data_IF_975254080170
#
_entry.id   IF_975254080170
#
_cell.length_a   1.000
_cell.length_b   1.000
_cell.length_c   1.000
_cell.angle_alpha   90.00
_cell.angle_beta   90.00
_cell.angle_gamma   90.00
#
_symmetry.space_group_name_H-M   'P 1'
#
loop_
_entity.id
_entity.type
_entity.pdbx_description
1 polymer ?
#
# COMPACT_ATOMS: atom_id res chain seq x y z
N UNK A 1 -5.50 -4.30 -11.31
CA UNK A 1 -4.77 -3.02 -10.80
C UNK A 1 -5.85 -2.49 -10.58
N UNK A 2 -5.82 -1.33 -9.76
CA UNK A 2 -6.67 0.11 -9.60
C UNK A 2 -5.84 1.53 -9.27
N UNK A 3 -5.98 2.79 -9.00
CA UNK A 3 -5.78 3.93 -8.54
C UNK A 3 -6.24 4.26 -7.45
N UNK A 4 -6.15 4.64 -6.34
CA UNK A 4 -6.96 5.09 -5.09
C UNK A 4 -6.44 6.06 -4.96
N UNK A 5 -7.18 7.40 -5.23
CA UNK A 5 -6.71 8.71 -4.62
C UNK A 5 -7.01 9.35 -2.91
N UNK A 6 -5.85 9.27 -1.51
CA UNK A 6 -6.47 9.77 -0.75
C UNK A 6 -6.61 10.76 -0.56
N UNK A 7 -7.51 11.23 0.42
CA UNK A 7 -7.50 12.78 0.99
C UNK A 7 -6.48 12.87 1.92
N UNK A 8 -6.14 12.10 2.96
CA UNK A 8 -5.62 13.08 3.95
C UNK A 8 -3.99 11.92 3.31
N UNK A 9 -3.64 12.01 2.36
CA UNK A 9 -2.34 11.33 2.02
C UNK A 9 -1.15 11.94 2.33
N UNK A 10 -1.00 13.05 2.40
CA UNK A 10 0.28 13.88 3.28
C UNK A 10 0.16 13.93 4.51
N UNK A 11 -0.63 13.48 5.01
CA UNK A 11 -1.04 13.50 7.03
C UNK A 11 -0.50 11.97 7.04
N UNK A 12 -1.22 11.09 6.63
CA UNK A 12 -0.54 9.91 6.62
C UNK A 12 0.87 9.38 6.28
N UNK A 13 1.45 9.80 5.23
CA UNK A 13 2.89 10.00 4.86
C UNK A 13 4.03 10.97 5.71
N UNK A 14 3.01 11.81 6.32
CA UNK A 14 4.00 12.50 7.50
C UNK A 14 4.20 12.25 8.30
N UNK A 15 2.81 11.47 9.44
CA UNK A 15 2.78 11.05 9.87
C UNK A 15 3.48 9.48 10.20
N UNK A 16 4.74 9.43 9.68
CA UNK A 16 5.68 8.56 10.50
C UNK A 16 5.83 7.10 8.75
N UNK A 17 4.63 6.88 8.15
CA UNK A 17 4.68 6.35 7.34
C UNK A 17 5.76 6.11 5.84
N UNK A 18 6.06 7.62 5.76
CA UNK A 18 7.13 7.94 5.10
C UNK A 18 8.44 7.74 5.61
N UNK A 19 8.80 7.68 6.52
CA UNK A 19 10.13 7.15 7.07
C UNK A 19 10.46 5.71 7.34
N UNK A 20 9.38 5.05 7.92
CA UNK A 20 9.24 3.77 7.64
C UNK A 20 9.75 2.99 6.23
N UNK A 21 8.97 3.72 5.36
CA UNK A 21 9.18 3.16 4.07
C UNK A 21 10.35 3.75 3.42
N UNK A 22 10.74 4.52 3.57
CA UNK A 22 12.47 4.99 3.11
C UNK A 22 13.29 4.57 4.01
N UNK A 23 13.58 3.77 5.42
CA UNK A 23 14.15 3.36 5.93
C UNK A 23 13.94 1.72 5.54
N UNK A 24 12.90 1.19 5.72
CA UNK A 24 12.74 -0.11 4.74
C UNK A 24 13.06 -0.14 3.53
N UNK A 25 12.82 0.87 3.04
CA UNK A 25 13.36 0.71 1.20
C UNK A 25 14.72 0.95 1.06
N UNK A 26 16.00 1.77 2.02
CA UNK A 26 17.12 1.79 2.19
C UNK A 26 18.00 0.26 3.02
N UNK A 27 17.29 -0.29 3.52
CA UNK A 27 17.56 -2.26 4.15
C UNK A 27 17.26 -2.88 2.69
N UNK A 28 16.32 -2.77 2.45
CA UNK A 28 15.75 -3.72 1.15
C UNK A 28 16.93 -3.66 0.05
N UNK A 29 17.64 -2.46 -0.30
CA UNK A 29 18.30 -2.02 -1.57
C UNK A 29 19.59 -2.57 -0.92
N UNK A 30 20.25 -2.51 0.64
CA UNK A 30 21.23 -2.72 0.66
C UNK A 30 21.53 -4.39 0.94
N UNK A 31 20.50 -4.91 1.08
CA UNK A 31 20.58 -6.69 0.54
C UNK A 31 20.74 -7.26 2.01
N UNK A 32 20.75 -6.31 3.02
CA UNK A 32 21.21 -6.74 4.41
C UNK A 32 19.92 -6.90 5.29
N UNK A 33 18.57 -6.62 4.87
CA UNK A 33 17.52 -6.77 5.85
C UNK A 33 16.13 -6.30 5.04
N UNK A 34 15.42 -7.20 4.98
CA UNK A 34 13.65 -6.82 4.68
C UNK A 34 12.56 -6.15 5.62
N UNK A 35 12.49 -4.92 5.66
CA UNK A 35 11.54 -4.40 6.58
C UNK A 35 10.10 -4.70 6.12
N UNK A 36 9.15 -4.73 7.65
CA UNK A 36 7.62 -5.24 7.19
C UNK A 36 7.10 -3.91 7.52
N UNK A 37 5.38 -3.64 7.20
CA UNK A 37 4.25 -2.99 7.57
C UNK A 37 3.55 -4.06 8.29
N UNK A 38 3.18 -4.41 9.37
CA UNK A 38 1.98 -5.10 9.69
C UNK A 38 0.49 -4.86 10.26
N UNK A 39 -0.31 -5.39 9.79
CA UNK A 39 -1.67 -4.86 9.97
C UNK A 39 -2.34 -5.58 10.60
N UNK A 40 -3.42 -5.32 11.33
CA UNK A 40 -4.30 -6.14 11.87
C UNK A 40 -5.85 -5.83 11.19
N UNK A 41 -6.03 -7.27 10.12
CA UNK A 41 -7.00 -6.97 9.69
C UNK A 41 -8.37 -7.82 10.26
N UNK A 42 -9.07 -7.54 10.52
CA UNK A 42 -10.58 -7.92 10.95
C UNK A 42 -10.46 -9.83 10.58
N UNK A 43 -10.13 -9.60 9.21
CA UNK A 43 -10.44 -11.04 8.84
C UNK A 43 -9.83 -12.24 9.39
N UNK A 44 -8.51 -11.70 9.47
CA UNK A 44 -7.70 -12.57 9.88
C UNK A 44 -7.26 -12.90 11.41
N UNK A 45 -6.95 -14.55 11.66
CA UNK A 45 -6.72 -14.22 13.33
C UNK A 45 -5.43 -14.07 13.43
N UNK A 46 -4.40 -13.79 12.22
CA UNK A 46 -3.23 -12.99 12.55
C UNK A 46 -2.54 -11.89 11.91
N UNK A 47 -2.18 -11.02 12.55
CA UNK A 47 -1.63 -9.29 11.59
C UNK A 47 -0.80 -9.87 10.41
N UNK A 48 -1.59 -9.05 9.48
CA UNK A 48 -1.10 -9.95 7.60
C UNK A 48 0.35 -8.67 7.72
N UNK A 49 1.15 -9.02 7.26
CA UNK A 49 2.42 -8.94 6.87
C UNK A 49 2.69 -8.46 5.52
N UNK A 50 3.21 -7.01 5.32
CA UNK A 50 3.77 -6.38 3.79
C UNK A 50 5.16 -6.01 4.02
N UNK A 51 5.61 -6.55 2.98
CA UNK A 51 7.32 -6.30 2.73
C UNK A 51 7.51 -5.33 2.21
N UNK A 52 8.60 -4.17 2.38
CA UNK A 52 8.62 -2.55 2.18
C UNK A 52 9.63 -3.15 0.90
N UNK A 53 9.75 -3.13 0.22
CA UNK A 53 10.33 -3.15 -1.08
C UNK A 53 11.54 -2.31 -1.70
N UNK A 54 12.69 -2.64 -2.36
CA UNK A 54 13.77 -1.77 -2.65
C UNK A 54 13.58 -1.09 -3.93
N UNK A 55 12.36 -1.20 -4.55
CA UNK A 55 11.56 -0.24 -5.37
C UNK A 55 9.93 -0.06 -5.56
N UNK A 56 9.88 0.73 -5.65
CA UNK A 56 8.44 1.29 -6.26
C UNK A 56 8.61 0.94 -7.94
N UNK A 57 7.26 1.55 -8.13
CA UNK A 57 7.25 1.49 -10.09
C UNK A 57 7.14 3.02 -10.31
N UNK A 58 8.46 3.06 -11.04
CA UNK A 58 9.16 4.22 -11.29
C UNK A 58 7.99 4.78 -12.95
N UNK A 59 7.78 6.14 -13.36
CA UNK A 59 8.96 7.14 -12.10
C UNK A 59 7.83 7.32 -11.19
N UNK A 60 6.55 7.50 -11.00
CA UNK A 60 5.55 7.65 -10.11
C UNK A 60 5.57 7.22 -8.92
N UNK A 61 6.14 6.09 -8.63
CA UNK A 61 6.09 5.39 -6.99
C UNK A 61 6.96 4.61 -6.98
N UNK A 62 7.46 5.84 -6.08
CA UNK A 62 8.75 5.66 -5.49
C UNK A 62 9.23 4.46 -4.27
N UNK A 63 7.74 4.23 -3.56
CA UNK A 63 7.92 3.62 -2.14
C UNK A 63 6.99 2.48 -2.98
N UNK A 64 6.62 0.97 -2.05
CA UNK A 64 5.68 0.13 -2.16
C UNK A 64 5.90 -1.13 -0.90
N UNK A 65 4.80 -1.79 -0.66
CA UNK A 65 4.72 -2.65 0.35
C UNK A 65 3.89 -3.68 -0.50
N UNK A 66 4.36 -4.96 0.04
CA UNK A 66 3.33 -6.06 -0.63
C UNK A 66 4.03 -7.70 0.37
N UNK A 67 2.94 -8.36 -0.76
CA UNK A 67 2.78 -9.59 0.01
C UNK A 67 2.51 -10.43 -1.02
N UNK A 68 1.84 -11.59 -0.37
CA UNK A 68 1.58 -12.46 -1.75
C UNK A 68 0.39 -12.43 -2.72
N UNK A 69 -0.54 -11.53 -2.08
CA UNK A 69 -1.68 -11.41 -2.26
C UNK A 69 -2.07 -10.04 -3.06
N UNK A 70 -1.26 -9.28 -2.21
CA UNK A 70 -1.28 -7.69 -3.11
C UNK A 70 0.43 -7.03 -3.38
N UNK A 71 -0.15 -5.84 -3.59
CA UNK A 71 1.08 -4.66 -3.87
C UNK A 71 0.77 -3.44 -3.50
N UNK A 72 0.86 -2.23 -2.80
CA UNK A 72 0.48 -1.12 -2.79
C UNK A 72 1.92 -0.42 -3.36
N UNK A 73 1.89 1.02 -4.05
CA UNK A 73 2.45 1.09 -4.25
C UNK A 73 2.20 3.41 -4.49
N UNK A 74 3.62 4.03 -3.34
CA UNK A 74 3.15 4.82 -2.75
C UNK A 74 3.66 6.06 -4.03
N UNK A 75 3.19 7.34 -4.21
CA UNK A 75 3.18 8.67 -5.31
C UNK A 75 4.55 8.83 -4.06
N UNK A 76 5.54 9.49 -4.35
CA UNK A 76 6.26 10.62 -4.06
C UNK A 76 6.00 12.13 -4.23
N UNK A 77 5.36 12.41 -5.78
CA UNK A 77 4.79 13.62 -5.69
C UNK A 77 3.80 13.38 -6.31
N UNK A 78 2.51 14.78 -6.52
CA UNK A 78 1.54 15.10 -6.20
C UNK A 78 1.18 15.07 -8.38
N UNK A 79 -0.24 14.48 -8.51
CA UNK A 79 0.05 14.52 -10.62
C UNK A 79 -0.34 15.73 -10.63
N UNK A 80 -0.87 16.36 -11.85
CA UNK A 80 -0.98 17.61 -12.22
C UNK A 80 -2.46 18.38 -11.91
N UNK A 81 -3.14 17.42 -11.14
CA UNK A 81 -4.49 17.38 -10.79
C UNK A 81 -4.41 18.20 -9.06
N UNK A 82 -3.14 17.81 -8.47
CA UNK A 82 -2.78 17.85 -6.92
C UNK A 82 -3.02 16.74 -6.41
N UNK A 83 -3.70 15.50 -6.59
CA UNK A 83 -3.95 14.43 -6.09
C UNK A 83 -2.61 13.60 -5.87
N UNK A 84 -2.77 12.42 -4.31
CA UNK A 84 -1.86 11.56 -4.44
C UNK A 84 -1.89 10.19 -5.10
N UNK A 85 -1.75 9.48 -6.20
CA UNK A 85 -2.10 7.88 -6.36
C UNK A 85 -1.68 7.25 -5.80
N UNK A 86 -2.25 6.31 -4.95
CA UNK A 86 -1.93 5.14 -4.54
C UNK A 86 -2.65 3.80 -5.64
N UNK A 87 -1.07 3.10 -5.89
CA UNK A 87 -1.85 2.15 -6.80
C UNK A 87 -2.21 0.84 -6.48
N UNK A 88 -2.90 0.15 -6.35
CA UNK A 88 -2.98 -1.16 -5.44
C UNK A 88 -3.36 -2.25 -6.76
N UNK A 89 -2.38 -3.43 -6.73
CA UNK A 89 -2.31 -4.39 -7.42
C UNK A 89 -2.90 -5.59 -6.76
N UNK A 90 -3.60 -6.40 -7.01
CA UNK A 90 -4.77 -7.50 -6.20
C UNK A 90 -3.93 -8.55 -7.49
N UNK A 91 -3.42 -9.65 -6.36
CA UNK A 91 -3.03 -10.78 -7.06
C UNK A 91 -4.47 -11.88 -8.01
N UNK A 92 -3.67 -12.43 -8.99
CA UNK A 92 -5.22 -12.91 -9.75
C UNK A 92 -6.02 -14.35 -8.89
N UNK A 93 -4.79 -15.28 -8.22
CA UNK A 93 -5.45 -16.08 -6.94
C UNK A 93 -6.46 -15.29 -6.27
N UNK A 94 -6.11 -14.44 -5.34
CA UNK A 94 -6.63 -13.59 -4.71
C UNK A 94 -8.18 -13.21 -4.90
N UNK A 95 -8.40 -12.80 -5.96
CA UNK A 95 -9.51 -12.63 -6.96
C UNK A 95 -10.39 -13.90 -7.55
N UNK A 96 -9.90 -14.72 -7.57
CA UNK A 96 -10.55 -15.91 -8.00
C UNK A 96 -11.04 -16.69 -6.53
N UNK A 97 -10.31 -16.43 -5.91
CA UNK A 97 -10.21 -17.06 -4.55
C UNK A 97 -11.58 -16.47 -3.65
N UNK A 98 -11.51 -14.73 -3.80
CA UNK A 98 -12.75 -13.88 -3.01
C UNK A 98 -13.47 -13.21 -3.89
N UNK A 99 -13.38 -13.74 -5.15
CA UNK A 99 -14.00 -12.53 -5.84
C UNK A 99 -13.63 -10.88 -6.43
N UNK A 100 -13.80 -10.21 -7.28
CA UNK A 100 -13.64 -8.82 -7.14
C UNK A 100 -13.86 -7.82 -6.13
N UNK A 101 -15.33 -7.93 -5.55
CA UNK A 101 -15.53 -7.32 -4.36
C UNK A 101 -14.96 -7.16 -2.83
N UNK A 102 -15.12 -8.29 -2.97
CA UNK A 102 -13.99 -8.87 -1.90
C UNK A 102 -12.66 -8.67 -1.76
N UNK A 103 -12.67 -8.70 -2.57
CA UNK A 103 -10.72 -8.61 -2.80
C UNK A 103 -10.09 -6.86 -3.04
N UNK A 104 -11.04 -6.22 -3.70
CA UNK A 104 -11.42 -5.10 -3.32
C UNK A 104 -11.59 -3.87 -2.05
N UNK A 105 -12.95 -5.01 -1.40
CA UNK A 105 -12.96 -4.47 -0.16
C UNK A 105 -11.49 -4.90 0.76
N UNK A 106 -11.39 -5.52 1.18
CA UNK A 106 -9.82 -6.00 1.71
C UNK A 106 -8.82 -5.02 1.48
N UNK A 107 -8.43 -4.77 0.06
CA UNK A 107 -7.59 -3.60 -0.29
C UNK A 107 -8.26 -2.68 0.60
N UNK A 108 -8.89 -2.08 0.19
CA UNK A 108 -9.66 -0.55 1.11
C UNK A 108 -9.54 -0.98 2.53
N UNK A 109 -9.77 -1.95 3.48
CA UNK A 109 -9.47 -1.96 4.70
C UNK A 109 -7.75 -1.96 4.88
N UNK A 110 -6.90 -2.34 3.94
CA UNK A 110 -5.37 -2.42 4.42
C UNK A 110 -5.28 -0.55 3.89
N UNK A 111 -5.88 -0.16 3.14
CA UNK A 111 -5.35 1.34 3.45
C UNK A 111 -5.45 2.63 4.34
N UNK A 112 -7.14 1.66 4.91
CA UNK A 112 -7.62 2.06 6.15
C UNK A 112 -6.70 1.88 7.45
N UNK A 113 -6.30 1.08 7.62
CA UNK A 113 -5.61 0.62 8.81
C UNK A 113 -3.91 1.48 8.52
N UNK A 114 -3.24 1.35 7.52
CA UNK A 114 -2.54 2.72 7.05
C UNK A 114 -2.70 4.04 7.33
N UNK A 115 -4.25 3.93 7.46
CA UNK A 115 -4.78 5.42 7.91
C UNK A 115 -5.27 6.30 6.71
N UNK A 116 -5.14 5.83 5.91
CA UNK A 116 -6.01 6.47 4.92
C UNK A 116 -7.05 6.70 4.48
N UNK A 117 -7.88 7.45 4.68
CA UNK A 117 -9.23 8.14 4.36
C UNK A 117 -9.83 7.34 2.48
N UNK A 118 -10.11 6.36 3.21
CA UNK A 118 -10.79 5.64 1.88
C UNK A 118 -12.40 6.66 1.27
N UNK A 119 -12.49 7.63 0.49
CA UNK A 119 -14.24 7.53 0.30
C UNK A 119 -14.85 6.54 -0.02
N UNK A 120 -15.67 5.82 0.42
CA UNK A 120 -16.73 5.18 0.03
C UNK A 120 -17.21 5.59 -1.09
N UNK A 121 -16.47 5.40 -2.48
CA UNK A 121 -17.46 5.40 -3.70
C UNK A 121 -18.68 5.29 -3.88
N UNK A 122 -19.69 6.59 -3.99
CA UNK A 122 -20.80 6.39 -4.71
C UNK A 122 -21.07 5.33 -5.88
#
# INVERSE_FOLDING_TARGET
>A
WYTFDALNYDAVMQQGLLDKLQTGKMLAEEGSYMDYVQMDLERYDYPVTFEIQASGQAPVYAFSIRNHDMAFYFARRRRDDGTYPIKVQINQFKLWEMGMHDAYQESLYVLAELGFECEATK
#
